data_IF_916806596042
#
_entry.id   IF_916806596042
#
_cell.length_a   1.000
_cell.length_b   1.000
_cell.length_c   1.000
_cell.angle_alpha   90.00
_cell.angle_beta   90.00
_cell.angle_gamma   90.00
#
_symmetry.space_group_name_H-M   'P 1'
#
loop_
_entity.id
_entity.type
_entity.pdbx_description
1 polymer ?
#
# COMPACT_ATOMS: atom_id res chain seq x y z
N UNK A 1 55.37 10.66 13.87
CA UNK A 1 53.62 10.89 13.62
C UNK A 1 53.59 10.80 11.95
N UNK A 2 53.20 9.98 11.24
CA UNK A 2 52.54 10.45 10.23
C UNK A 2 51.16 9.91 10.17
N UNK A 3 50.28 11.68 9.67
CA UNK A 3 49.11 11.53 9.07
C UNK A 3 48.49 11.26 7.54
N UNK A 4 48.46 10.16 7.25
CA UNK A 4 47.98 9.67 6.17
C UNK A 4 46.70 10.19 5.75
N UNK A 5 46.60 10.95 5.48
CA UNK A 5 45.56 11.53 4.36
C UNK A 5 45.34 10.86 3.43
N UNK A 6 44.35 10.12 3.54
CA UNK A 6 43.34 9.24 2.52
C UNK A 6 43.06 10.06 1.69
N UNK A 7 43.37 9.88 0.20
CA UNK A 7 42.93 10.63 -0.67
C UNK A 7 41.50 10.25 -0.90
N UNK A 8 41.01 11.45 -1.87
CA UNK A 8 39.38 10.69 -1.88
C UNK A 8 39.49 10.15 -3.25
N UNK A 9 40.35 10.17 -3.57
CA UNK A 9 40.44 9.55 -5.23
C UNK A 9 40.22 8.08 -5.39
N UNK A 10 40.10 7.21 -4.28
CA UNK A 10 40.10 5.58 -3.99
C UNK A 10 38.85 5.16 -3.37
N UNK A 11 37.80 6.01 -3.41
CA UNK A 11 36.22 5.35 -3.47
C UNK A 11 36.14 4.67 -5.43
N UNK A 12 36.13 3.70 -5.47
CA UNK A 12 34.90 2.96 -6.58
C UNK A 12 34.01 2.95 -6.50
N UNK A 13 33.84 4.27 -6.88
CA UNK A 13 32.41 5.14 -7.50
C UNK A 13 31.60 4.42 -8.99
N UNK A 14 31.83 3.72 -9.51
CA UNK A 14 31.53 2.74 -10.24
C UNK A 14 29.82 3.10 -10.50
N UNK A 15 29.13 3.89 -10.73
CA UNK A 15 27.51 3.83 -10.60
C UNK A 15 27.27 3.88 -12.52
N UNK A 16 27.61 2.86 -12.88
CA UNK A 16 27.07 2.72 -14.01
C UNK A 16 25.83 1.72 -13.75
N UNK A 17 24.38 2.79 -13.96
CA UNK A 17 23.19 2.43 -14.10
C UNK A 17 23.26 1.21 -15.01
N UNK A 18 22.72 -0.02 -15.07
CA UNK A 18 22.61 -0.76 -15.31
C UNK A 18 21.78 -0.72 -16.20
N UNK A 19 21.57 -1.44 -17.38
CA UNK A 19 20.56 -1.27 -18.71
C UNK A 19 19.25 -1.70 -18.55
N UNK A 20 19.31 -2.54 -17.78
CA UNK A 20 17.87 -3.03 -16.86
C UNK A 20 17.56 -1.44 -16.22
N UNK A 21 18.39 -1.10 -15.15
CA UNK A 21 17.76 0.22 -14.58
C UNK A 21 17.09 1.45 -15.14
N UNK A 22 18.14 1.71 -16.51
CA UNK A 22 17.76 2.46 -17.14
C UNK A 22 16.08 2.26 -18.12
N UNK A 23 15.77 1.22 -18.98
CA UNK A 23 14.69 0.67 -18.86
C UNK A 23 13.28 0.69 -18.35
N UNK A 24 14.06 0.80 -16.83
CA UNK A 24 13.08 0.65 -16.00
C UNK A 24 12.56 1.92 -15.26
N UNK A 25 13.51 3.00 -15.60
CA UNK A 25 13.48 4.52 -15.31
C UNK A 25 12.49 5.19 -16.61
N UNK A 26 12.88 4.44 -18.35
CA UNK A 26 11.90 4.52 -19.13
C UNK A 26 11.04 4.25 -19.45
N UNK A 27 10.63 3.47 -18.65
CA UNK A 27 9.03 2.47 -18.64
C UNK A 27 7.97 3.18 -17.62
N UNK A 28 8.04 3.91 -17.06
CA UNK A 28 7.07 5.10 -16.20
C UNK A 28 7.42 4.45 -15.02
N UNK A 29 6.01 4.89 -14.13
CA UNK A 29 5.92 4.43 -12.48
C UNK A 29 5.55 2.51 -12.67
N UNK A 30 6.25 2.24 -12.14
CA UNK A 30 6.35 0.48 -11.60
C UNK A 30 4.65 0.51 -11.43
N UNK A 31 4.00 -1.24 -12.28
CA UNK A 31 2.93 -1.54 -12.41
C UNK A 31 2.63 -1.91 -10.94
N UNK A 32 3.18 -1.93 -9.67
CA UNK A 32 2.98 -2.32 -8.26
C UNK A 32 2.34 -1.26 -7.60
N UNK A 33 3.16 0.02 -8.04
CA UNK A 33 3.19 1.56 -7.59
C UNK A 33 1.48 1.83 -7.92
N UNK A 34 1.15 1.94 -9.02
CA UNK A 34 -0.03 2.22 -9.79
C UNK A 34 -1.07 1.32 -8.87
N UNK A 35 -0.96 -0.13 -8.84
CA UNK A 35 -2.12 -0.48 -8.13
C UNK A 35 -2.26 -0.54 -6.50
N UNK A 36 -0.55 -0.22 -5.92
CA UNK A 36 -0.83 0.34 -4.37
C UNK A 36 -1.35 1.48 -3.91
N UNK A 37 -0.93 2.54 -5.37
CA UNK A 37 -2.13 3.75 -5.42
C UNK A 37 -3.40 3.81 -5.36
N UNK A 38 -4.06 3.17 -6.61
CA UNK A 38 -4.93 2.54 -6.55
C UNK A 38 -6.04 1.95 -5.69
N UNK A 39 -5.67 1.17 -4.75
CA UNK A 39 -5.48 0.12 -3.44
C UNK A 39 -6.29 1.55 -2.35
N UNK A 40 -5.09 2.53 -2.12
CA UNK A 40 -5.46 3.82 -1.59
C UNK A 40 -6.09 4.84 -1.88
N UNK A 41 -6.15 4.60 -2.91
CA UNK A 41 -7.32 6.08 -3.33
C UNK A 41 -8.57 5.47 -3.35
N UNK A 42 -8.91 4.25 -3.30
CA UNK A 42 -10.43 3.32 -3.19
C UNK A 42 -10.46 3.17 -1.83
N UNK A 43 -9.35 2.72 -0.82
CA UNK A 43 -9.68 3.13 0.79
C UNK A 43 -10.56 4.26 1.10
N UNK A 44 -9.84 5.79 0.78
CA UNK A 44 -9.99 6.71 0.93
C UNK A 44 -11.38 7.02 0.61
N UNK A 45 -11.85 6.86 -0.52
CA UNK A 45 -12.94 7.10 -1.33
C UNK A 45 -14.04 6.46 -0.45
N UNK A 46 -13.74 5.29 0.24
CA UNK A 46 -14.83 4.25 0.86
C UNK A 46 -14.92 5.21 2.24
N UNK A 47 -13.80 5.60 2.85
CA UNK A 47 -14.01 6.61 4.02
C UNK A 47 -14.82 7.78 3.75
N UNK A 48 -14.39 8.31 2.89
CA UNK A 48 -14.86 9.60 2.73
C UNK A 48 -16.78 9.07 2.64
N UNK A 49 -17.50 8.48 1.61
CA UNK A 49 -18.82 7.78 1.87
C UNK A 49 -19.13 7.85 3.48
N UNK A 50 -18.42 7.01 4.15
CA UNK A 50 -19.23 6.88 4.95
C UNK A 50 -18.66 8.20 6.52
N UNK A 51 -17.83 8.91 5.93
CA UNK A 51 -18.12 10.30 6.96
C UNK A 51 -19.03 10.70 6.55
N UNK A 52 -19.21 11.22 5.24
CA UNK A 52 -20.15 11.82 4.89
C UNK A 52 -21.78 11.45 5.25
N UNK A 53 -21.75 9.86 4.99
CA UNK A 53 -23.09 9.45 5.74
C UNK A 53 -23.21 9.40 7.09
N UNK A 54 -22.21 9.73 7.74
CA UNK A 54 -22.31 10.07 9.69
C UNK A 54 -22.75 11.64 9.67
N UNK A 55 -21.95 12.46 9.20
CA UNK A 55 -22.42 13.65 9.45
C UNK A 55 -23.49 13.91 8.83
N UNK A 56 -24.25 13.62 8.29
CA UNK A 56 -25.64 13.22 7.64
C UNK A 56 -26.42 13.29 8.37
N UNK A 57 -26.15 11.83 9.26
CA UNK A 57 -27.03 10.92 9.96
C UNK A 57 -27.12 11.77 11.07
N UNK A 58 -25.95 12.77 11.88
CA UNK A 58 -25.82 13.57 12.81
C UNK A 58 -27.18 15.21 12.23
N UNK A 59 -26.96 15.39 11.62
CA UNK A 59 -28.16 16.63 10.88
C UNK A 59 -29.16 16.16 10.97
N UNK A 60 -29.80 15.19 10.62
CA UNK A 60 -30.90 14.72 10.16
C UNK A 60 -31.38 13.62 11.49
N UNK A 61 -30.64 13.19 12.04
CA UNK A 61 -31.37 12.68 13.57
C UNK A 61 -31.01 13.70 15.02
N UNK A 62 -30.60 15.28 15.01
CA UNK A 62 -30.44 15.95 15.81
C UNK A 62 -29.01 15.60 16.73
N UNK A 63 -27.91 15.17 16.24
CA UNK A 63 -26.64 14.76 16.79
C UNK A 63 -26.62 13.26 17.73
N UNK A 64 -27.79 12.52 17.30
CA UNK A 64 -28.19 11.38 17.88
C UNK A 64 -26.63 10.11 17.44
N UNK A 65 -25.27 10.03 17.59
CA UNK A 65 -24.09 9.51 17.62
C UNK A 65 -24.58 8.01 17.55
N UNK A 66 -25.59 7.55 18.41
CA UNK A 66 -25.67 6.35 18.36
C UNK A 66 -26.32 5.74 16.72
N UNK A 67 -27.36 6.39 16.65
CA UNK A 67 -28.69 6.32 15.19
C UNK A 67 -27.10 6.25 13.64
N UNK A 68 -26.47 7.85 14.19
CA UNK A 68 -25.33 7.74 13.17
C UNK A 68 -24.25 6.65 13.15
N UNK A 69 -23.96 6.22 14.06
CA UNK A 69 -23.26 4.97 13.71
C UNK A 69 -24.03 3.98 13.51
N UNK A 70 -25.17 3.60 13.54
CA UNK A 70 -26.04 2.41 13.26
C UNK A 70 -26.72 2.62 11.36
N UNK A 71 -26.34 3.74 10.73
CA UNK A 71 -26.94 4.05 9.83
C UNK A 71 -24.99 3.50 8.92
N UNK A 72 -24.24 4.28 9.35
CA UNK A 72 -23.08 3.73 8.85
C UNK A 72 -22.83 2.75 8.79
N UNK A 73 -23.05 1.82 9.71
CA UNK A 73 -22.82 0.32 10.04
C UNK A 73 -23.75 -0.16 8.80
N UNK A 74 -24.70 -0.08 8.66
CA UNK A 74 -26.08 -0.56 7.66
C UNK A 74 -25.45 -0.11 6.17
N UNK A 75 -24.93 1.02 6.20
CA UNK A 75 -24.25 1.38 4.93
C UNK A 75 -23.27 0.72 4.76
N UNK A 76 -22.37 0.35 5.81
CA UNK A 76 -20.90 -0.33 5.01
C UNK A 76 -20.90 -1.91 4.89
N UNK A 77 -22.19 -2.18 5.34
CA UNK A 77 -22.48 -3.89 5.21
C UNK A 77 -22.85 -3.81 3.66
N UNK A 78 -23.41 -2.88 3.27
CA UNK A 78 -24.20 -2.67 1.38
C UNK A 78 -22.89 -2.45 0.59
N UNK A 79 -22.08 -1.68 1.45
CA UNK A 79 -20.71 -1.67 0.01
C UNK A 79 -20.39 -2.65 -0.55
N UNK A 80 -20.17 -2.75 -2.01
CA UNK A 80 -19.09 -3.71 -2.90
C UNK A 80 -18.11 -3.05 -2.67
N UNK A 81 -17.15 -4.22 -1.84
CA UNK A 81 -16.00 -4.21 -1.75
C UNK A 81 -14.79 -4.91 -3.01
N UNK A 82 -15.51 -5.54 -3.83
CA UNK A 82 -15.20 -7.04 -4.80
C UNK A 82 -13.96 -6.31 -5.60
N UNK A 83 -14.35 -5.01 -6.41
CA UNK A 83 -12.90 -4.16 -7.20
C UNK A 83 -11.93 -4.00 -6.49
N UNK A 84 -11.97 -3.74 -4.73
CA UNK A 84 -10.64 -3.39 -3.81
C UNK A 84 -10.16 -4.43 -3.95
N UNK A 85 -11.33 -5.67 -3.59
CA UNK A 85 -10.77 -6.71 -2.80
C UNK A 85 -9.40 -7.80 -4.23
N UNK A 86 -10.16 -7.57 -5.56
CA UNK A 86 -9.77 -7.79 -6.84
C UNK A 86 -8.11 -7.26 -6.92
N UNK A 87 -8.50 -5.75 -6.50
CA UNK A 87 -6.94 -5.00 -6.56
C UNK A 87 -5.50 -6.23 -5.42
N UNK A 88 -6.46 -5.75 -3.97
CA UNK A 88 -5.17 -6.41 -3.13
C UNK A 88 -4.46 -7.86 -3.64
N UNK A 89 -5.62 -8.92 -3.94
CA UNK A 89 -4.87 -9.99 -4.80
C UNK A 89 -4.24 -9.50 -5.46
N UNK A 90 -4.32 -8.96 -6.62
CA UNK A 90 -3.19 -8.64 -7.78
C UNK A 90 -2.29 -8.38 -7.29
N UNK A 91 -2.12 -7.33 -6.42
CA UNK A 91 -0.98 -6.94 -5.60
C UNK A 91 -0.48 -8.05 -5.05
N UNK A 92 -1.02 -8.64 -4.18
CA UNK A 92 -0.26 -9.34 -3.20
C UNK A 92 0.25 -10.72 -4.12
N UNK A 93 -0.13 -10.89 -5.42
CA UNK A 93 0.43 -12.11 -6.63
C UNK A 93 1.45 -11.46 -6.91
N UNK A 94 1.67 -9.92 -7.11
CA UNK A 94 2.61 -9.89 -8.13
C UNK A 94 3.75 -9.34 -7.88
N UNK A 95 3.83 -8.25 -6.67
CA UNK A 95 4.22 -7.73 -5.76
C UNK A 95 5.49 -8.13 -5.47
N UNK A 96 5.92 -9.23 -5.19
CA UNK A 96 7.14 -9.62 -4.78
C UNK A 96 8.09 -9.82 -5.92
N UNK A 97 7.20 -9.92 -7.02
CA UNK A 97 7.99 -10.37 -8.33
C UNK A 97 8.00 -9.22 -8.55
N UNK A 98 7.47 -8.13 -9.02
CA UNK A 98 7.57 -6.77 -10.17
C UNK A 98 8.39 -5.83 -8.86
N UNK A 99 8.58 -6.19 -7.64
CA UNK A 99 9.50 -5.26 -7.11
C UNK A 99 10.71 -6.25 -6.14
N UNK A 100 11.29 -7.65 -7.03
CA UNK A 100 12.23 -8.15 -7.42
C UNK A 100 12.60 -8.09 -5.38
N UNK A 101 11.65 -8.65 -4.43
CA UNK A 101 12.03 -8.94 -2.97
C UNK A 101 13.25 -9.99 -3.28
N UNK A 102 14.12 -9.91 -1.80
CA UNK A 102 14.77 -10.45 -1.84
C UNK A 102 14.24 -12.15 -1.25
N UNK A 103 14.71 -13.14 -1.40
CA UNK A 103 14.05 -14.21 -0.48
C UNK A 103 15.39 -14.84 0.55
N UNK A 104 14.42 -15.02 1.72
CA UNK A 104 14.88 -15.80 2.69
C UNK A 104 15.54 -17.00 2.26
N UNK A 105 16.99 -17.32 2.26
CA UNK A 105 17.21 -18.96 1.71
C UNK A 105 16.62 -20.12 2.60
N UNK A 106 16.77 -19.82 4.07
CA UNK A 106 16.40 -21.05 4.60
C UNK A 106 14.47 -20.98 4.70
N UNK A 107 14.03 -19.92 5.03
CA UNK A 107 12.44 -19.75 4.53
C UNK A 107 11.88 -20.22 3.19
N UNK A 108 12.38 -19.47 2.41
CA UNK A 108 11.92 -19.64 1.35
C UNK A 108 11.03 -18.27 1.04
N UNK A 109 10.70 -17.11 2.41
CA UNK A 109 9.45 -16.52 2.32
C UNK A 109 10.50 -15.02 1.53
N UNK A 110 9.25 -14.53 0.92
CA UNK A 110 10.02 -12.90 0.17
C UNK A 110 10.38 -12.37 1.75
N UNK A 111 11.26 -11.09 1.46
CA UNK A 111 11.43 -10.40 2.42
C UNK A 111 11.57 -8.94 1.83
N UNK A 112 11.13 -8.16 2.92
CA UNK A 112 10.79 -6.77 2.57
C UNK A 112 11.42 -5.80 3.92
N UNK A 113 12.30 -4.78 3.54
CA UNK A 113 13.05 -4.26 4.49
C UNK A 113 13.03 -5.10 5.90
N UNK A 114 14.04 -6.24 5.69
CA UNK A 114 14.99 -7.04 6.76
C UNK A 114 13.64 -7.89 7.17
N UNK A 115 12.62 -7.96 7.11
CA UNK A 115 11.30 -8.69 7.18
C UNK A 115 10.69 -9.78 6.41
N UNK A 116 10.16 -10.62 6.47
CA UNK A 116 9.25 -11.25 6.08
C UNK A 116 7.90 -10.98 5.26
N UNK A 117 7.94 -10.37 4.00
CA UNK A 117 6.34 -9.93 3.60
C UNK A 117 5.66 -10.40 3.86
N UNK A 118 4.43 -9.38 3.92
CA UNK A 118 3.12 -10.08 4.56
C UNK A 118 2.09 -9.91 3.53
N UNK A 119 1.37 -10.62 2.68
CA UNK A 119 0.21 -9.54 2.00
C UNK A 119 -0.46 -9.03 2.88
N UNK A 120 -1.39 -8.16 1.98
CA UNK A 120 -2.45 -7.15 2.51
C UNK A 120 -3.13 -7.95 2.46
N UNK A 121 -4.40 -8.17 3.55
CA UNK A 121 -5.30 -8.31 3.82
C UNK A 121 -6.62 -8.24 3.00
N UNK A 122 -7.37 -9.17 2.80
CA UNK A 122 -8.82 -8.63 1.99
C UNK A 122 -9.49 -7.62 2.97
N UNK A 123 -10.20 -6.67 2.84
CA UNK A 123 -10.82 -5.38 3.55
C UNK A 123 -12.37 -6.54 3.65
N UNK A 124 -12.41 -5.72 4.67
CA UNK A 124 -14.17 -6.07 4.74
C UNK A 124 -14.62 -5.01 5.58
N UNK A 125 -16.55 -4.92 5.50
CA UNK A 125 -16.77 -3.43 6.15
C UNK A 125 -16.39 -3.01 7.43
N UNK A 126 -15.80 -3.72 7.78
CA UNK A 126 -15.40 -4.32 9.74
C UNK A 126 -14.39 -3.19 10.00
N UNK A 127 -13.63 -3.34 8.77
CA UNK A 127 -12.50 -2.34 8.84
C UNK A 127 -12.37 -0.48 8.29
N UNK A 128 -13.88 -0.38 8.71
CA UNK A 128 -14.13 1.10 7.67
C UNK A 128 -15.23 1.33 9.56
N UNK A 129 -16.03 0.58 10.02
CA UNK A 129 -16.18 1.34 10.84
C UNK A 129 -16.26 1.21 12.52
N UNK A 130 -14.95 1.03 12.81
CA UNK A 130 -13.85 0.39 14.03
C UNK A 130 -13.92 1.82 14.92
#
# INVERSE_FOLDING_TARGET
MDSKRLSIGSLPVNFKISLEARVRAAAGIPAYMRRKRRIEDLEEAVHRVLEDTYEQALEEHGGDEQTARNIVREQAQRMDLSLLNDLIDRHNRYYPIEANLPTDIKTGRWMLAGKPWEPLAPLTWQDFCS
#
